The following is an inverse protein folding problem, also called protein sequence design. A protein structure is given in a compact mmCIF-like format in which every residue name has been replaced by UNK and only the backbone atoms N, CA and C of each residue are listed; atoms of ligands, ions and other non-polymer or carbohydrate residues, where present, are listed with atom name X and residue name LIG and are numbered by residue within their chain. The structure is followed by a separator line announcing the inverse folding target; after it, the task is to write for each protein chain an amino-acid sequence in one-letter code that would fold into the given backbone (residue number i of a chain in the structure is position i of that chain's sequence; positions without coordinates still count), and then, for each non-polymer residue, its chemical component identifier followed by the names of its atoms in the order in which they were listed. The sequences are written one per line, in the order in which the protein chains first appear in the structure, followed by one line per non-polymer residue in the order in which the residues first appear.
data_IF_212008216840
#
_entry.id   IF_212008216840
#
_cell.length_a   1.000
_cell.length_b   1.000
_cell.length_c   1.000
_cell.angle_alpha   90.00
_cell.angle_beta   90.00
_cell.angle_gamma   90.00
#
_symmetry.space_group_name_H-M   'P 1'
#
loop_
_entity.id
_entity.type
_entity.pdbx_description
1 polymer ?
#
# COMPACT_ATOMS: atom_id res chain seq x y z
N UNK A 1 -25.67 -51.34 -48.16
CA UNK A 1 -25.54 -50.40 -47.32
C UNK A 1 -24.42 -49.70 -47.34
N UNK A 2 -24.16 -48.64 -47.82
CA UNK A 2 -23.07 -47.78 -47.82
C UNK A 2 -22.90 -46.79 -47.13
N UNK A 3 -22.52 -46.94 -45.62
CA UNK A 3 -22.74 -45.69 -44.46
C UNK A 3 -21.71 -44.22 -45.54
N UNK A 4 -22.64 -43.34 -45.68
CA UNK A 4 -21.80 -41.86 -45.90
C UNK A 4 -21.90 -40.97 -44.48
N UNK A 5 -20.18 -41.51 -44.20
CA UNK A 5 -20.29 -40.14 -43.32
C UNK A 5 -19.86 -38.86 -43.51
N UNK A 6 -20.54 -38.32 -42.75
CA UNK A 6 -20.77 -36.64 -42.86
C UNK A 6 -19.25 -36.58 -42.20
N UNK A 7 -18.53 -35.69 -43.02
CA UNK A 7 -17.54 -34.97 -42.29
C UNK A 7 -18.00 -34.22 -41.65
N UNK A 8 -17.82 -33.82 -40.49
CA UNK A 8 -17.35 -32.80 -40.05
C UNK A 8 -17.29 -31.31 -40.63
N UNK A 9 -17.83 -30.28 -40.45
CA UNK A 9 -17.42 -29.40 -41.10
C UNK A 9 -16.42 -28.86 -39.95
N UNK A 10 -15.16 -28.35 -40.53
CA UNK A 10 -13.65 -28.00 -40.00
C UNK A 10 -14.31 -26.31 -39.65
N UNK A 11 -14.33 -26.09 -38.46
CA UNK A 11 -14.85 -24.63 -37.79
C UNK A 11 -14.20 -23.73 -38.86
N UNK A 12 -14.70 -23.07 -39.26
CA UNK A 12 -14.36 -21.92 -39.99
C UNK A 12 -13.33 -20.96 -39.44
N UNK A 13 -11.98 -20.49 -38.95
CA UNK A 13 -11.29 -19.54 -38.46
C UNK A 13 -12.01 -18.44 -38.26
N UNK A 14 -12.55 -17.41 -37.56
CA UNK A 14 -13.70 -16.40 -37.87
C UNK A 14 -12.51 -15.35 -37.91
N UNK A 15 -12.71 -14.57 -39.10
CA UNK A 15 -11.19 -13.38 -39.30
C UNK A 15 -11.28 -12.56 -38.29
N UNK A 16 -10.12 -12.09 -37.79
CA UNK A 16 -9.62 -11.21 -36.82
C UNK A 16 -10.04 -10.18 -36.97
N UNK A 17 -10.47 -9.04 -36.38
CA UNK A 17 -11.28 -7.84 -36.84
C UNK A 17 -9.45 -7.05 -37.16
N UNK A 18 -9.66 -6.21 -37.89
CA UNK A 18 -8.71 -5.42 -39.01
C UNK A 18 -8.28 -4.59 -37.91
N UNK A 19 -6.79 -4.50 -37.12
CA UNK A 19 -6.23 -3.99 -35.98
C UNK A 19 -6.33 -4.74 -34.81
N UNK A 20 -7.08 -5.44 -34.55
CA UNK A 20 -6.98 -6.52 -33.25
C UNK A 20 -5.58 -6.65 -32.40
N UNK A 21 -5.49 -6.46 -31.54
CA UNK A 21 -4.01 -6.87 -30.75
C UNK A 21 -3.64 -8.48 -31.60
N UNK A 22 -2.28 -8.52 -31.44
CA UNK A 22 -1.72 -10.08 -31.60
C UNK A 22 -1.87 -11.04 -30.76
N UNK A 23 -1.96 -12.17 -30.26
CA UNK A 23 -1.66 -12.59 -29.28
C UNK A 23 -0.42 -12.53 -28.59
N UNK A 24 0.82 -12.30 -29.06
CA UNK A 24 1.87 -12.20 -28.79
C UNK A 24 1.74 -10.91 -27.84
N UNK A 25 1.34 -10.07 -28.56
CA UNK A 25 1.30 -8.47 -27.74
C UNK A 25 0.47 -8.37 -26.57
N UNK A 26 -0.65 -9.27 -26.60
CA UNK A 26 -1.40 -9.55 -25.27
C UNK A 26 -0.92 -10.27 -24.32
N UNK A 27 -0.34 -11.16 -24.66
CA UNK A 27 0.98 -12.30 -23.83
C UNK A 27 2.00 -11.37 -23.44
N UNK A 28 2.37 -10.22 -24.04
CA UNK A 28 3.95 -9.28 -22.72
C UNK A 28 2.99 -8.48 -22.40
N UNK A 29 1.87 -7.80 -22.41
CA UNK A 29 0.93 -6.57 -21.52
C UNK A 29 0.62 -7.88 -20.46
N UNK A 30 0.03 -9.03 -20.03
CA UNK A 30 -0.06 -10.02 -19.57
C UNK A 30 1.21 -9.92 -18.35
N UNK A 31 2.14 -10.64 -19.00
CA UNK A 31 3.34 -10.42 -18.50
C UNK A 31 3.84 -8.82 -17.63
N UNK A 32 4.39 -8.18 -18.35
CA UNK A 32 3.84 -7.03 -17.73
C UNK A 32 2.76 -6.81 -16.45
N UNK A 33 2.02 -7.02 -16.52
CA UNK A 33 0.74 -6.64 -14.95
C UNK A 33 1.11 -7.98 -14.21
N UNK A 34 1.81 -9.08 -14.79
CA UNK A 34 2.96 -10.01 -13.52
C UNK A 34 3.45 -9.50 -12.80
N UNK A 35 4.27 -8.90 -13.38
CA UNK A 35 5.68 -8.32 -12.74
C UNK A 35 5.60 -7.11 -12.29
N UNK A 36 4.36 -6.52 -12.15
CA UNK A 36 3.83 -5.33 -11.44
C UNK A 36 3.11 -5.51 -10.39
N UNK A 37 2.42 -6.90 -10.41
CA UNK A 37 1.62 -7.13 -8.85
C UNK A 37 2.68 -8.45 -8.41
N UNK A 38 4.16 -8.74 -8.75
CA UNK A 38 4.91 -9.56 -7.91
C UNK A 38 5.79 -8.43 -7.26
N UNK A 39 5.83 -7.45 -8.14
CA UNK A 39 6.96 -6.58 -7.27
C UNK A 39 6.35 -5.71 -6.14
N UNK A 40 4.81 -5.23 -5.80
CA UNK A 40 3.80 -4.70 -4.93
C UNK A 40 3.85 -6.07 -4.16
N UNK A 41 3.73 -7.75 -4.40
CA UNK A 41 3.67 -8.93 -3.46
C UNK A 41 4.87 -9.17 -2.43
N UNK A 42 6.15 -8.53 -3.30
CA UNK A 42 7.46 -8.14 -2.81
C UNK A 42 7.32 -7.46 -1.53
N UNK A 43 7.08 -6.33 -1.79
CA UNK A 43 6.47 -5.12 -0.72
C UNK A 43 5.71 -5.45 -0.07
N UNK A 44 4.69 -6.07 -0.05
CA UNK A 44 3.74 -6.58 0.99
C UNK A 44 4.41 -7.78 2.17
N UNK A 45 5.49 -8.61 1.53
CA UNK A 45 5.60 -9.29 2.14
C UNK A 45 6.93 -8.83 3.04
N UNK A 46 8.00 -7.67 2.55
CA UNK A 46 8.16 -7.02 3.20
C UNK A 46 7.81 -6.60 4.55
N UNK A 47 6.49 -5.85 3.97
CA UNK A 47 5.96 -5.23 5.58
C UNK A 47 5.16 -6.44 6.26
N UNK A 48 4.71 -7.21 5.98
CA UNK A 48 4.72 -8.51 6.93
C UNK A 48 5.70 -8.87 7.55
N UNK A 49 6.68 -9.19 7.09
CA UNK A 49 7.87 -10.18 7.76
C UNK A 49 8.51 -8.78 8.85
N UNK A 50 8.61 -7.74 8.40
CA UNK A 50 8.87 -6.65 9.42
C UNK A 50 8.20 -6.40 10.79
N UNK A 51 6.50 -6.31 10.30
CA UNK A 51 5.61 -6.12 11.33
C UNK A 51 5.53 -7.18 12.41
N UNK A 52 5.69 -8.37 12.02
CA UNK A 52 5.51 -9.46 12.58
C UNK A 52 6.21 -10.11 13.91
N UNK A 53 6.91 -9.50 14.09
CA UNK A 53 8.04 -9.44 15.67
C UNK A 53 7.37 -8.10 16.31
N UNK A 54 6.41 -6.97 16.34
CA UNK A 54 5.67 -6.49 16.70
C UNK A 54 4.28 -6.56 16.57
N UNK A 55 3.54 -6.83 18.24
CA UNK A 55 3.07 -7.83 18.52
C UNK A 55 1.28 -6.26 18.39
N UNK A 56 1.95 -5.62 18.54
CA UNK A 56 0.54 -4.32 18.56
C UNK A 56 0.58 -3.97 17.61
N UNK A 57 1.58 -4.38 16.05
CA UNK A 57 1.04 -3.90 15.34
C UNK A 57 0.91 -5.13 13.43
N UNK A 58 0.72 -6.26 14.17
CA UNK A 58 0.69 -7.50 13.77
C UNK A 58 -0.56 -7.93 13.38
N UNK A 59 -1.31 -7.35 14.13
CA UNK A 59 -2.46 -8.00 12.86
C UNK A 59 -3.19 -7.02 11.94
N UNK A 60 -2.96 -5.45 12.40
CA UNK A 60 -3.78 -4.54 11.40
C UNK A 60 -2.35 -4.91 10.09
N UNK A 61 -1.54 -5.10 10.20
CA UNK A 61 -0.21 -5.79 8.95
C UNK A 61 -0.91 -7.39 8.54
N UNK A 62 -1.54 -7.77 9.09
CA UNK A 62 -2.01 -9.02 8.56
C UNK A 62 -3.73 -8.88 7.92
N UNK A 63 -4.28 -8.28 8.62
CA UNK A 63 -5.53 -7.68 7.65
C UNK A 63 -5.22 -6.69 6.16
N UNK A 64 -4.48 -6.24 6.06
CA UNK A 64 -3.89 -4.78 5.29
C UNK A 64 -3.43 -5.95 3.76
N UNK A 65 -2.31 -7.55 4.45
CA UNK A 65 -1.86 -8.35 3.63
C UNK A 65 -3.30 -9.11 3.13
N UNK A 66 -4.05 -9.55 3.87
CA UNK A 66 -5.18 -10.40 2.99
C UNK A 66 -5.42 -9.56 2.27
N UNK A 67 -6.16 -8.66 2.53
CA UNK A 67 -6.84 -7.79 1.28
C UNK A 67 -6.48 -7.42 0.01
N UNK A 68 -5.01 -7.44 0.18
CA UNK A 68 -3.73 -7.01 -1.03
C UNK A 68 -4.17 -7.76 -1.45
N UNK A 69 -3.61 -9.01 -1.03
CA UNK A 69 -3.40 -10.87 -1.72
C UNK A 69 -4.65 -11.13 -2.38
N UNK A 70 -5.78 -10.87 -1.65
CA UNK A 70 -7.17 -11.27 -2.62
C UNK A 70 -7.54 -10.50 -3.50
N UNK A 71 -7.12 -8.93 -3.60
CA UNK A 71 -6.84 -8.06 -4.86
C UNK A 71 -5.76 -8.25 -5.83
N UNK A 72 -4.82 -8.73 -5.48
CA UNK A 72 -3.89 -9.46 -6.53
C UNK A 72 -4.49 -10.24 -7.83
N UNK A 73 -4.99 -11.29 -6.77
CA UNK A 73 -5.40 -12.48 -7.34
C UNK A 73 -6.55 -12.22 -8.03
N UNK A 74 -7.45 -11.38 -7.70
CA UNK A 74 -8.90 -10.93 -8.66
C UNK A 74 -8.35 -10.00 -9.86
N UNK A 75 -6.91 -9.31 -9.86
CA UNK A 75 -6.22 -8.54 -10.92
C UNK A 75 -5.79 -9.87 -11.63
N UNK A 76 -4.64 -10.70 -11.36
CA UNK A 76 -4.10 -12.10 -12.30
C UNK A 76 -5.35 -12.75 -12.63
N UNK A 77 -6.28 -13.03 -12.21
CA UNK A 77 -8.31 -13.80 -12.90
C UNK A 77 -8.74 -12.91 -13.09
N UNK A 78 -8.20 -11.70 -13.25
CA UNK A 78 -8.94 -10.86 -14.46
C UNK A 78 -8.73 -10.60 -15.84
N UNK A 79 -7.19 -10.49 -15.85
CA UNK A 79 -6.94 -11.02 -17.22
C UNK A 79 -6.49 -12.20 -17.87
N UNK A 80 -6.79 -13.41 -17.35
CA UNK A 80 -7.14 -14.75 -17.86
C UNK A 80 -8.46 -14.57 -18.02
N UNK A 81 -9.11 -14.13 -17.31
CA UNK A 81 -10.99 -14.43 -17.92
C UNK A 81 -10.91 -13.24 -18.73
N UNK A 82 -10.96 -12.48 -18.79
CA UNK A 82 -11.34 -11.61 -19.85
C UNK A 82 -10.90 -12.10 -21.31
N UNK A 83 -9.61 -13.41 -21.02
CA UNK A 83 -9.21 -13.88 -22.54
C UNK A 83 -10.01 -14.51 -22.97
N UNK A 84 -10.76 -15.47 -21.90
CA UNK A 84 -11.79 -17.14 -22.10
C UNK A 84 -12.63 -16.11 -22.29
N UNK A 85 -13.47 -15.10 -21.55
CA UNK A 85 -14.79 -14.75 -22.39
C UNK A 85 -14.69 -13.92 -23.59
N UNK A 86 -13.53 -13.24 -23.98
CA UNK A 86 -13.58 -12.95 -25.08
C UNK A 86 -13.17 -14.13 -25.96
N UNK A 87 -12.61 -15.59 -25.96
CA UNK A 87 -12.71 -16.69 -26.95
C UNK A 87 -13.92 -17.40 -27.03
N UNK A 88 -15.12 -17.04 -26.16
CA UNK A 88 -16.25 -18.34 -25.91
C UNK A 88 -17.01 -17.56 -27.15
N UNK A 89 -17.00 -18.94 -27.80
CA UNK A 89 -17.95 -18.60 -29.23
C UNK A 89 -19.53 -18.99 -28.88
N UNK A 90 -19.52 -19.38 -27.97
CA UNK A 90 -21.13 -19.93 -27.55
C UNK A 90 -22.04 -18.43 -27.24
N UNK A 91 -20.94 -17.07 -26.46
CA UNK A 91 -21.82 -16.05 -26.39
C UNK A 91 -21.80 -15.28 -27.33
N UNK A 92 -23.07 -14.60 -27.73
CA UNK A 92 -23.16 -13.50 -28.71
C UNK A 92 -22.00 -12.24 -28.17
N UNK A 93 -21.36 -11.52 -29.53
CA UNK A 93 -20.28 -10.47 -28.99
C UNK A 93 -20.99 -9.77 -28.13
N UNK A 94 -21.85 -8.75 -27.86
CA UNK A 94 -22.51 -8.23 -27.09
C UNK A 94 -22.63 -8.39 -25.86
N UNK A 95 -22.87 -10.13 -25.25
CA UNK A 95 -23.02 -10.89 -24.53
C UNK A 95 -21.36 -10.69 -23.55
N UNK A 96 -20.49 -10.76 -24.18
CA UNK A 96 -19.11 -11.48 -24.12
C UNK A 96 -18.15 -9.50 -23.16
N UNK A 97 -19.03 -8.83 -24.22
CA UNK A 97 -18.68 -7.04 -23.89
C UNK A 97 -19.19 -6.86 -22.43
N UNK A 98 -20.61 -7.28 -22.46
CA UNK A 98 -20.81 -7.05 -20.99
C UNK A 98 -20.22 -7.96 -19.64
N UNK A 99 -19.78 -9.24 -19.72
CA UNK A 99 -19.52 -10.21 -18.76
C UNK A 99 -17.84 -9.36 -19.20
N UNK A 100 -17.18 -8.40 -19.82
CA UNK A 100 -16.00 -8.41 -19.63
C UNK A 100 -16.06 -6.70 -18.63
N UNK A 101 -17.52 -6.25 -19.01
CA UNK A 101 -17.22 -4.86 -18.47
C UNK A 101 -17.69 -5.09 -16.73
N UNK A 102 -18.17 -6.08 -16.63
CA UNK A 102 -19.17 -6.64 -15.32
C UNK A 102 -17.72 -7.50 -14.49
N UNK A 103 -16.86 -7.95 -15.03
CA UNK A 103 -15.80 -8.62 -14.47
C UNK A 103 -14.66 -7.32 -14.09
N UNK A 104 -14.60 -6.35 -15.13
CA UNK A 104 -13.41 -5.18 -14.79
C UNK A 104 -14.36 -4.05 -13.66
N UNK A 105 -15.76 -3.90 -13.67
CA UNK A 105 -16.01 -3.61 -12.45
C UNK A 105 -16.15 -3.75 -11.13
N UNK A 106 -16.22 -5.51 -11.16
CA UNK A 106 -16.02 -6.18 -9.76
C UNK A 106 -14.22 -6.49 -9.24
N UNK A 107 -13.47 -6.31 -9.93
CA UNK A 107 -11.91 -6.42 -10.01
C UNK A 107 -11.23 -4.57 -9.50
N UNK A 108 -12.23 -3.82 -9.89
CA UNK A 108 -12.04 -2.84 -9.91
C UNK A 108 -12.46 -2.09 -7.79
N UNK A 109 -13.76 -2.68 -7.87
CA UNK A 109 -14.42 -2.62 -6.47
C UNK A 109 -13.57 -3.17 -5.88
N UNK A 110 -13.20 -4.39 -5.88
CA UNK A 110 -12.21 -5.46 -4.88
C UNK A 110 -10.53 -4.52 -4.46
N UNK A 111 -10.17 -4.08 -5.74
CA UNK A 111 -8.87 -3.11 -5.85
C UNK A 111 -9.62 -1.80 -4.74
N UNK A 112 -10.24 -1.07 -5.03
CA UNK A 112 -10.55 -0.08 -4.62
C UNK A 112 -10.87 -0.50 -3.08
N UNK A 113 -11.42 -1.00 -2.40
CA UNK A 113 -11.39 -1.67 -0.96
C UNK A 113 -10.52 -2.09 -0.53
N UNK A 114 -9.47 -3.02 -1.20
CA UNK A 114 -8.18 -3.80 -0.83
C UNK A 114 -7.36 -2.34 -0.60
N UNK A 115 -7.12 -1.20 -1.34
CA UNK A 115 -6.07 -0.15 -1.26
C UNK A 115 -6.56 0.51 0.13
N UNK A 116 -7.83 0.86 0.10
CA UNK A 116 -8.88 1.73 1.38
C UNK A 116 -8.77 0.94 2.51
N UNK A 117 -8.68 -0.59 2.75
CA UNK A 117 -8.73 -1.38 4.31
C UNK A 117 -6.88 -1.26 4.24
N UNK A 118 -5.84 -1.45 3.24
CA UNK A 118 -4.41 -1.53 3.40
C UNK A 118 -4.06 -0.50 4.32
N UNK A 119 -4.79 1.10 3.79
CA UNK A 119 -4.25 1.84 4.02
C UNK A 119 -4.24 2.36 5.22
N UNK A 120 -5.32 2.08 5.84
CA UNK A 120 -5.99 2.29 6.98
C UNK A 120 -5.69 1.41 8.13
N UNK A 121 -5.40 0.45 7.53
CA UNK A 121 -4.72 -0.57 8.30
C UNK A 121 -2.98 0.08 8.71
N UNK A 122 -2.53 0.34 7.61
CA UNK A 122 -0.92 0.84 7.75
C UNK A 122 -1.46 1.65 8.55
N UNK A 123 -1.93 2.84 8.24
CA UNK A 123 -1.96 3.95 9.39
C UNK A 123 -2.24 3.98 10.74
N UNK A 124 -2.75 2.80 11.08
CA UNK A 124 -3.31 2.44 12.40
C UNK A 124 -2.65 1.52 12.73
N UNK A 125 -1.49 0.91 12.16
CA UNK A 125 -0.03 -0.12 12.22
C UNK A 125 0.94 0.94 12.77
N UNK A 126 1.30 1.97 11.84
CA UNK A 126 2.15 3.26 12.33
C UNK A 126 2.04 3.86 13.37
N UNK A 127 0.55 4.30 13.39
CA UNK A 127 -0.03 5.05 14.98
C UNK A 127 0.78 4.60 15.98
N UNK A 128 0.15 3.06 16.29
CA UNK A 128 0.24 2.15 17.13
C UNK A 128 1.85 2.10 17.42
N UNK A 129 2.79 1.23 16.39
CA UNK A 129 4.10 1.12 16.56
C UNK A 129 5.00 2.53 17.03
N UNK A 130 4.44 4.09 16.48
CA UNK A 130 5.31 5.36 17.09
C UNK A 130 4.69 5.34 18.74
N UNK A 131 3.48 4.79 18.99
CA UNK A 131 3.64 4.69 20.80
C UNK A 131 4.19 3.70 21.23
N UNK A 132 4.36 2.52 20.89
CA UNK A 132 5.28 1.53 21.41
C UNK A 132 6.36 1.70 21.43
N UNK A 133 7.01 2.61 20.33
CA UNK A 133 8.24 2.54 20.35
C UNK A 133 8.86 3.70 20.99
N UNK A 134 8.16 4.86 21.58
CA UNK A 134 8.13 5.84 22.24
C UNK A 134 7.88 5.76 23.79
N UNK A 135 8.95 5.53 24.83
CA UNK A 135 8.70 5.14 26.12
C UNK A 135 7.98 6.28 26.95
N UNK A 136 7.16 5.69 27.77
CA UNK A 136 6.31 6.96 28.32
C UNK A 136 7.20 7.73 29.09
N UNK A 137 7.30 8.91 30.08
CA UNK A 137 7.68 9.57 30.90
C UNK A 137 7.09 9.29 32.23
N UNK A 138 7.78 8.96 32.94
CA UNK A 138 7.99 8.80 34.54
C UNK A 138 7.15 10.21 35.16
N UNK A 139 6.08 10.39 35.86
CA UNK A 139 5.39 11.71 35.94
C UNK A 139 6.70 12.72 37.15
N UNK A 140 7.66 11.56 37.87
CA UNK A 140 8.72 12.09 38.41
C UNK A 140 9.75 12.92 37.90
N UNK A 141 9.73 12.56 36.22
CA UNK A 141 11.46 13.03 35.35
C UNK A 141 10.23 14.15 34.80
N UNK A 142 9.04 13.89 34.76
CA UNK A 142 7.81 14.78 33.64
C UNK A 142 8.52 16.32 33.83
N UNK A 143 8.34 16.88 34.58
CA UNK A 143 8.81 18.46 35.08
C UNK A 143 9.76 19.06 34.75
N UNK A 144 11.11 18.11 34.99
CA UNK A 144 12.51 18.33 34.04
C UNK A 144 12.67 17.96 32.94
N UNK A 145 12.10 17.34 32.53
CA UNK A 145 11.73 16.55 30.72
C UNK A 145 11.11 17.49 30.21
N UNK A 146 10.28 18.32 30.33
CA UNK A 146 9.38 19.64 30.24
C UNK A 146 10.33 20.75 30.10
N UNK A 147 10.87 20.82 31.26
CA UNK A 147 12.00 22.13 31.46
C UNK A 147 13.02 21.77 30.20
N UNK A 148 13.87 21.23 30.15
CA UNK A 148 14.73 20.18 29.51
C UNK A 148 14.39 20.74 27.62
N UNK A 149 13.31 20.11 27.64
CA UNK A 149 12.52 20.91 25.95
C UNK A 149 12.39 22.21 25.85
N UNK A 150 12.24 22.63 27.19
CA UNK A 150 11.73 24.53 26.77
C UNK A 150 13.05 24.92 26.54
N UNK A 151 13.95 24.59 27.43
CA UNK A 151 15.79 24.84 27.02
C UNK A 151 16.09 24.37 25.62
N UNK A 152 16.00 23.46 25.26
CA UNK A 152 16.55 22.64 23.92
C UNK A 152 15.97 23.32 22.96
N UNK A 153 14.37 23.47 23.21
CA UNK A 153 13.63 24.24 21.38
C UNK A 153 13.72 25.27 21.47
N UNK A 154 13.88 26.28 22.86
CA UNK A 154 13.74 27.78 22.85
C UNK A 154 12.38 28.37 21.96
N UNK A 155 13.20 29.00 21.29
CA UNK A 155 11.88 29.66 20.28
C UNK A 155 11.84 28.65 18.91
N UNK A 156 10.38 28.48 18.82
CA UNK A 156 10.24 27.40 17.89
C UNK A 156 9.97 28.24 16.66
N UNK A 157 9.82 29.75 16.83
CA UNK A 157 9.96 30.06 15.46
C UNK A 157 10.92 30.33 14.88
N UNK A 158 12.26 30.09 15.50
CA UNK A 158 13.56 30.28 14.82
C UNK A 158 13.63 28.78 14.04
N UNK A 159 14.93 28.74 12.90
CA UNK A 159 15.10 28.24 11.47
C UNK A 159 15.65 27.15 12.19
N UNK A 160 16.38 27.32 13.44
CA UNK A 160 17.38 26.44 14.07
C UNK A 160 16.60 25.22 15.30
N UNK A 161 14.68 25.24 15.45
CA UNK A 161 14.73 24.47 15.88
C UNK A 161 14.19 22.98 15.45
N UNK A 162 14.46 22.95 14.43
CA UNK A 162 14.46 21.87 13.23
C UNK A 162 15.59 20.57 13.73
N UNK A 163 16.58 21.82 13.32
CA UNK A 163 17.95 20.97 13.82
C UNK A 163 17.94 20.47 15.88
N UNK A 164 17.60 21.61 16.46
CA UNK A 164 17.60 20.93 18.12
C UNK A 164 16.71 19.85 18.10
N UNK A 165 15.73 19.81 17.77
CA UNK A 165 14.70 18.66 17.73
C UNK A 165 15.31 17.54 17.69
N UNK A 166 15.78 17.72 16.47
CA UNK A 166 16.63 16.26 15.96
C UNK A 166 17.33 15.92 16.84
N UNK A 167 18.54 16.61 17.14
CA UNK A 167 19.73 16.85 18.38
C UNK A 167 19.15 15.79 19.72
N UNK A 168 17.58 16.43 20.14
CA UNK A 168 16.95 16.17 21.28
C UNK A 168 16.91 14.54 21.51
N UNK A 169 16.01 14.19 20.01
CA UNK A 169 15.71 12.85 19.28
C UNK A 169 17.43 12.01 19.82
N UNK A 170 18.24 12.83 19.27
CA UNK A 170 18.88 11.73 19.43
C UNK A 170 19.84 11.20 20.68
N UNK A 171 18.87 12.03 21.56
CA UNK A 171 19.76 11.36 23.12
C UNK A 171 18.74 10.33 23.85
N UNK A 172 17.36 10.20 23.62
CA UNK A 172 17.05 9.06 23.53
C UNK A 172 16.07 9.13 25.08
N UNK A 173 16.51 10.86 25.67
CA UNK A 173 16.18 11.20 27.01
C UNK A 173 14.71 11.25 27.30
N UNK A 174 14.12 11.64 28.44
CA UNK A 174 13.01 12.03 28.72
C UNK A 174 12.45 13.09 28.12
N UNK A 175 13.57 14.10 27.77
CA UNK A 175 12.66 14.95 27.18
C UNK A 175 12.74 14.77 25.64
N UNK A 176 13.18 13.77 25.27
CA UNK A 176 12.79 13.26 24.11
C UNK A 176 11.45 12.39 23.32
N UNK A 177 11.32 11.81 24.28
CA UNK A 177 10.46 10.85 24.95
C UNK A 177 9.15 11.79 24.76
N UNK A 178 9.10 13.22 25.47
CA UNK A 178 8.28 13.78 25.72
C UNK A 178 7.88 14.72 24.60
N UNK A 179 9.09 15.10 23.74
CA UNK A 179 8.90 15.56 22.18
C UNK A 179 8.32 14.64 21.17
N UNK A 180 8.72 13.26 21.17
CA UNK A 180 8.02 12.69 20.72
C UNK A 180 6.65 12.43 20.62
N UNK A 181 6.11 12.32 21.72
CA UNK A 181 4.60 12.37 21.95
C UNK A 181 3.62 13.47 21.66
N UNK A 182 2.01 13.33 22.09
CA UNK A 182 1.36 14.69 21.68
C UNK A 182 1.91 15.83 22.41
N UNK A 183 2.95 15.80 24.32
CA UNK A 183 3.01 17.03 24.16
C UNK A 183 3.47 18.05 23.54
N UNK A 184 4.59 17.72 22.51
CA UNK A 184 5.04 18.22 21.30
C UNK A 184 4.26 18.78 20.73
N UNK A 185 3.58 18.88 20.36
CA UNK A 185 2.14 19.51 19.42
C UNK A 185 1.46 20.98 20.65
N UNK A 186 1.08 20.43 22.06
CA UNK A 186 0.50 21.47 22.97
C UNK A 186 1.64 22.41 23.25
N UNK A 187 2.78 21.87 23.40
CA UNK A 187 4.01 22.91 23.44
C UNK A 187 4.37 24.00 22.26
N UNK A 188 4.13 23.33 21.21
CA UNK A 188 4.47 24.59 19.90
C UNK A 188 3.19 25.48 19.75
N UNK A 189 2.08 24.89 20.11
CA UNK A 189 1.33 25.87 19.91
C UNK A 189 1.16 26.71 21.02
N UNK A 190 0.98 26.47 22.55
CA UNK A 190 1.31 27.66 23.47
C UNK A 190 2.88 28.31 23.16
N UNK A 191 3.65 27.94 22.33
CA UNK A 191 4.71 28.86 21.76
C UNK A 191 4.28 29.66 20.66
N UNK A 192 2.93 29.57 19.98
CA UNK A 192 2.18 30.71 18.75
C UNK A 192 3.27 30.05 17.67
N UNK A 193 3.81 28.28 17.70
CA UNK A 193 3.70 28.12 16.16
C UNK A 193 2.59 28.03 15.37
N UNK A 194 2.64 28.36 13.90
CA UNK A 194 1.60 28.10 12.85
C UNK A 194 1.32 26.56 12.66
N UNK A 195 -0.12 26.46 12.75
CA UNK A 195 -0.58 24.96 11.68
C UNK A 195 0.49 24.25 10.98
N UNK A 196 1.07 24.31 10.25
CA UNK A 196 1.81 24.09 9.30
C UNK A 196 3.28 23.62 9.88
N UNK A 197 3.58 24.76 10.67
CA UNK A 197 5.08 24.68 11.63
C UNK A 197 4.94 23.49 12.22
N UNK A 198 3.37 23.25 13.47
CA UNK A 198 3.63 22.13 14.01
C UNK A 198 3.36 21.00 13.45
N UNK A 199 2.54 20.77 12.31
CA UNK A 199 2.62 19.54 11.62
C UNK A 199 3.55 19.24 11.03
N UNK A 200 4.59 19.91 10.48
CA UNK A 200 6.23 19.41 10.02
C UNK A 200 7.23 19.07 11.17
N UNK A 201 7.06 20.32 12.44
CA UNK A 201 8.35 19.81 13.73
C UNK A 201 7.36 18.33 14.05
N UNK A 202 6.03 18.07 14.42
CA UNK A 202 5.53 17.01 15.07
C UNK A 202 5.93 15.78 14.25
N UNK A 203 5.59 15.44 12.96
CA UNK A 203 6.18 14.71 11.84
C UNK A 203 7.56 14.21 12.34
N UNK A 204 8.69 15.38 12.07
CA UNK A 204 10.08 15.31 11.93
C UNK A 204 10.52 14.53 13.18
N UNK A 205 9.62 14.54 14.90
CA UNK A 205 9.71 14.25 15.49
C UNK A 205 9.51 13.11 15.78
N UNK A 206 8.55 12.35 15.35
CA UNK A 206 8.42 10.86 15.13
C UNK A 206 9.16 10.30 14.54
N UNK A 207 9.42 10.74 13.02
CA UNK A 207 10.64 10.21 12.29
C UNK A 207 11.73 10.01 13.12
N UNK A 208 12.54 10.95 13.93
CA UNK A 208 13.65 10.53 14.46
C UNK A 208 13.31 10.19 15.90
N UNK A 209 12.32 9.69 16.29
CA UNK A 209 12.33 8.89 17.44
C UNK A 209 12.16 7.35 17.07
N UNK A 210 11.60 7.35 15.90
CA UNK A 210 11.03 5.96 15.19
C UNK A 210 12.84 5.81 15.02
N UNK A 211 14.15 6.54 14.45
CA UNK A 211 15.21 5.91 13.82
C UNK A 211 16.07 5.73 15.91
N UNK A 212 15.55 6.49 16.52
CA UNK A 212 16.40 6.41 18.01
C UNK A 212 15.51 4.83 18.46
N UNK A 213 14.57 4.61 18.40
CA UNK A 213 13.82 3.08 18.76
C UNK A 213 14.63 2.27 18.24
N UNK A 214 15.12 2.60 16.58
CA UNK A 214 15.37 1.78 15.80
C UNK A 214 17.18 1.27 16.20
N UNK A 215 17.59 2.28 16.92
CA UNK A 215 19.31 2.05 17.25
C UNK A 215 19.15 1.51 18.96
N UNK A 216 17.90 1.50 19.53
CA UNK A 216 17.99 1.24 21.22
C UNK A 216 18.43 -0.04 21.05
N UNK A 217 18.58 -0.52 22.59
CA UNK A 217 18.47 -1.77 23.23
C UNK A 217 17.75 -2.84 23.27
N UNK A 218 16.23 -1.85 23.07
CA UNK A 218 15.41 -2.29 23.34
C UNK A 218 14.63 -3.05 22.45
N UNK A 219 14.92 -4.11 22.60
CA UNK A 219 14.18 -5.24 21.13
C UNK A 219 12.50 -4.88 20.79
N UNK A 220 11.43 -4.86 21.52
CA UNK A 220 10.50 -3.96 21.85
C UNK A 220 10.42 -2.79 20.57
N UNK A 221 11.04 -1.90 21.43
CA UNK A 221 11.32 -0.29 20.62
C UNK A 221 11.63 -0.95 19.26
N UNK A 222 12.80 -2.00 19.36
CA UNK A 222 13.35 -1.84 17.89
C UNK A 222 12.11 -2.91 16.89
N UNK A 223 11.99 -3.34 17.15
CA UNK A 223 10.59 -4.18 16.82
C UNK A 223 9.32 -3.15 15.97
N UNK A 224 8.94 -2.27 17.44
CA UNK A 224 7.73 -1.39 16.64
C UNK A 224 8.22 -0.25 15.96
N UNK A 225 9.72 0.22 16.05
CA UNK A 225 10.12 1.11 15.01
C UNK A 225 10.56 0.20 13.63
N UNK A 226 10.47 -0.74 13.37
CA UNK A 226 10.71 -1.18 12.23
C UNK A 226 9.35 -1.56 11.40
N UNK A 227 8.16 -2.04 12.13
CA UNK A 227 6.93 -2.13 11.96
C UNK A 227 6.64 -0.82 11.56
N UNK A 228 6.70 0.81 12.46
CA UNK A 228 6.37 1.70 11.75
C UNK A 228 6.91 2.18 10.45
N UNK A 229 8.37 1.71 10.12
CA UNK A 229 8.80 2.06 8.71
C UNK A 229 8.46 1.15 8.12
N UNK A 230 8.28 0.03 8.15
CA UNK A 230 7.81 -1.35 6.75
C UNK A 230 6.13 -0.31 6.53
N UNK A 231 5.80 0.05 7.04
CA UNK A 231 4.32 0.61 6.71
C UNK A 231 4.12 1.44 5.48
N UNK A 232 5.80 1.97 5.22
CA UNK A 232 5.68 2.44 3.62
C UNK A 232 5.93 1.60 2.38
N UNK A 233 6.42 0.00 2.44
CA UNK A 233 6.09 -0.80 1.48
C UNK A 233 4.26 -1.38 1.32
N UNK A 234 3.63 -1.04 2.64
CA UNK A 234 2.20 -1.33 2.28
C UNK A 234 1.42 -0.41 1.35
N UNK A 235 2.16 0.99 1.63
CA UNK A 235 1.61 2.23 0.69
C UNK A 235 2.19 1.62 -1.03
N UNK A 236 3.37 1.41 -0.93
CA UNK A 236 4.38 0.81 -2.47
C UNK A 236 3.34 -0.41 -2.91
N UNK A 237 3.04 -1.56 -2.16
CA UNK A 237 1.56 -2.83 -2.27
C UNK A 237 0.99 -2.23 -3.27
N UNK A 238 -0.11 -1.51 -2.63
CA UNK A 238 -0.86 -0.64 -2.52
C UNK A 238 -1.26 0.66 -3.65
N UNK A 239 -0.11 1.03 -3.70
CA UNK A 239 0.05 1.63 -5.30
C UNK A 239 0.35 0.58 -6.62
N UNK A 240 1.01 0.03 -6.45
CA UNK A 240 1.73 -1.53 -7.70
C UNK A 240 0.60 -1.87 -7.93
N UNK A 241 -0.56 -2.18 -7.05
CA UNK A 241 -2.07 -2.61 -7.17
C UNK A 241 -2.85 -1.78 -8.31
N UNK A 242 -2.95 -0.58 -7.70
CA UNK A 242 -3.31 0.44 -8.40
C UNK A 242 -2.67 0.56 -10.21
N UNK A 243 -1.53 0.74 -10.39
CA UNK A 243 -1.19 0.74 -11.08
C UNK A 243 -1.08 -0.33 -12.26
N UNK A 244 -1.09 -1.74 -11.66
CA UNK A 244 -1.55 -2.34 -12.11
C UNK A 244 -2.97 -3.08 -12.91
N UNK A 245 -3.99 -2.61 -11.73
CA UNK A 245 -5.14 -2.40 -12.37
C UNK A 245 -5.39 -1.47 -13.79
N UNK A 246 -4.97 -0.22 -13.66
CA UNK A 246 -4.44 0.70 -14.86
C UNK A 246 -4.29 -0.41 -16.37
N UNK A 247 -2.80 -1.07 -15.51
CA UNK A 247 -2.18 -2.01 -16.85
C UNK A 247 -3.55 -3.29 -17.63
N UNK A 248 -4.10 -3.44 -16.49
CA UNK A 248 -5.15 -4.71 -16.66
C UNK A 248 -6.35 -3.89 -17.21
N UNK A 249 -6.83 -2.68 -17.17
CA UNK A 249 -7.84 -2.04 -18.08
C UNK A 249 -7.68 -1.60 -19.39
N UNK A 250 -6.30 -1.47 -19.66
CA UNK A 250 -5.83 -1.21 -20.93
C UNK A 250 -5.48 -2.82 -21.61
N UNK A 251 -5.24 -3.67 -21.45
CA UNK A 251 -5.13 -5.21 -21.59
C UNK A 251 -6.76 -5.65 -22.03
N UNK A 252 -7.65 -5.40 -21.30
CA UNK A 252 -8.97 -5.85 -21.30
C UNK A 252 -9.84 -5.07 -22.51
N UNK A 253 -9.25 -3.71 -22.36
CA UNK A 253 -10.16 -3.17 -23.82
C UNK A 253 -9.40 -3.55 -24.99
N UNK A 254 -8.21 -4.33 -24.98
CA UNK A 254 -7.30 -4.84 -25.90
C UNK A 254 -8.01 -5.90 -25.97
N UNK A 255 -8.12 -6.97 -25.58
CA UNK A 255 -8.91 -7.78 -25.60
C UNK A 255 -10.11 -7.78 -25.99
N UNK A 256 -10.77 -6.72 -25.38
CA UNK A 256 -12.33 -6.37 -25.68
C UNK A 256 -12.40 -6.29 -27.73
N UNK A 257 -11.19 -5.59 -28.50
CA UNK A 257 -11.62 -5.46 -29.37
C UNK A 257 -11.11 -6.54 -30.65
N UNK A 258 -10.94 -8.18 -29.90
CA UNK A 258 -10.53 -9.33 -30.68
C UNK A 258 -12.13 -9.90 -30.59
N UNK A 259 -12.55 -9.32 -30.11
CA UNK A 259 -14.91 -9.82 -30.25
C UNK A 259 -15.23 -9.12 -31.54
N UNK A 260 -15.41 -10.22 -32.52
CA UNK A 260 -16.45 -9.12 -34.01
C UNK A 260 -17.18 -8.34 -33.47
N UNK A 261 -17.42 -7.14 -34.41
CA UNK A 261 -18.63 -6.09 -34.37
C UNK A 261 -19.16 -7.24 -35.22
N UNK A 262 -20.38 -6.61 -34.29
CA UNK A 262 -21.80 -6.85 -34.76
C UNK A 262 -22.45 -6.25 -36.24
#
# INVERSE_FOLDING_TARGET
MKETRVSDPTPTPIPTPAGAPTPEALDREAGHITTALDTGAQALGEYVGETSEADTAADFAGDAAAALDDAYDAVRSAVAKAREIAADINIYPTGRHAQINELMQRTAAKVAEAVKTATEAAEVAETVAVASATPEVDRRDALTARHDLDLVLGNVNDGTVSARLEALMATDSPAAHLAASDYLRLYLIAKGASPERIEALTLKARHEALKAAAASTDRSRQAAARAAMATTNARKAAAALQSALGMTRRHVDRVRKTIPAN
#
